data_IF_142739816288
#
_entry.id   IF_142739816288
#
_cell.length_a   1.000
_cell.length_b   1.000
_cell.length_c   1.000
_cell.angle_alpha   90.00
_cell.angle_beta   90.00
_cell.angle_gamma   90.00
#
_symmetry.space_group_name_H-M   'P 1'
#
loop_
_entity.id
_entity.type
_entity.pdbx_description
1 polymer ?
#
# COMPACT_ATOMS: atom_id res chain seq x y z
N UNK A 1 0.14 -7.57 9.49
CA UNK A 1 -1.29 -6.55 8.83
C UNK A 1 -2.15 -6.96 9.41
N UNK A 2 -3.12 -6.18 10.41
CA UNK A 2 -4.50 -6.36 10.65
C UNK A 2 -5.71 -6.64 9.86
N UNK A 3 -5.68 -7.89 9.15
CA UNK A 3 -7.16 -7.99 8.30
C UNK A 3 -7.79 -8.66 8.13
N UNK A 4 -9.42 -8.70 7.39
CA UNK A 4 -9.67 -9.70 7.35
C UNK A 4 -9.25 -10.93 6.13
N UNK A 5 -9.60 -11.85 6.31
CA UNK A 5 -8.93 -13.74 5.26
C UNK A 5 -9.47 -12.41 3.99
N UNK A 6 -8.58 -12.81 3.03
CA UNK A 6 -9.08 -12.60 1.61
C UNK A 6 -9.91 -13.78 1.40
N UNK A 7 -10.89 -13.22 0.65
CA UNK A 7 -12.41 -14.21 0.14
C UNK A 7 -11.78 -14.81 -1.32
N UNK A 8 -12.19 -15.89 -1.05
CA UNK A 8 -11.64 -16.90 -2.34
C UNK A 8 -11.64 -16.58 -3.59
N UNK A 9 -13.20 -16.35 -3.90
CA UNK A 9 -13.85 -15.41 -5.16
C UNK A 9 -13.90 -13.73 -5.24
N UNK A 10 -12.87 -13.67 -4.06
CA UNK A 10 -12.50 -11.98 -4.46
C UNK A 10 -11.80 -11.90 -5.78
N UNK A 11 -12.14 -10.55 -6.64
CA UNK A 11 -11.79 -10.36 -8.07
C UNK A 11 -10.05 -10.03 -7.72
N UNK A 12 -9.64 -10.42 -8.95
CA UNK A 12 -7.87 -10.41 -8.99
C UNK A 12 -7.95 -8.62 -9.71
N UNK A 13 -6.78 -8.25 -9.29
CA UNK A 13 -5.92 -7.04 -9.28
C UNK A 13 -6.60 -6.57 -10.79
N UNK A 14 -6.15 -7.11 -12.18
CA UNK A 14 -6.35 -6.99 -13.48
C UNK A 14 -8.29 -6.84 -13.34
N UNK A 15 -9.07 -7.53 -12.76
CA UNK A 15 -10.68 -6.86 -12.98
C UNK A 15 -10.73 -6.13 -12.27
N UNK A 16 -9.54 -6.04 -11.05
CA UNK A 16 -10.20 -4.52 -10.01
C UNK A 16 -9.91 -3.56 -10.93
N UNK A 17 -8.58 -3.12 -11.35
CA UNK A 17 -8.30 -2.26 -12.08
C UNK A 17 -8.89 -1.89 -13.14
N UNK A 18 -9.73 -2.48 -13.95
CA UNK A 18 -10.52 -2.08 -15.13
C UNK A 18 -11.58 -1.53 -14.91
N UNK A 19 -12.27 -1.95 -13.37
CA UNK A 19 -13.37 -1.72 -12.56
C UNK A 19 -13.29 -0.27 -12.27
N UNK A 20 -12.57 0.21 -11.83
CA UNK A 20 -11.88 2.32 -11.54
C UNK A 20 -11.78 2.57 -12.42
N UNK A 21 -11.56 2.03 -13.46
CA UNK A 21 -10.59 2.97 -15.15
C UNK A 21 -11.58 3.66 -15.91
N UNK A 22 -12.93 3.49 -15.40
CA UNK A 22 -14.02 4.54 -16.16
C UNK A 22 -13.62 5.77 -15.43
N UNK A 23 -13.69 6.80 -16.90
CA UNK A 23 -13.84 8.29 -16.85
C UNK A 23 -14.98 8.83 -16.22
N UNK A 24 -16.33 8.49 -15.97
CA UNK A 24 -16.89 8.97 -15.58
C UNK A 24 -17.24 8.86 -14.31
N UNK A 25 -15.98 7.91 -13.38
CA UNK A 25 -16.22 7.00 -12.08
C UNK A 25 -15.62 8.95 -11.39
N UNK A 26 -16.47 9.47 -10.20
CA UNK A 26 -15.81 10.16 -9.23
C UNK A 26 -14.99 9.41 -8.32
N UNK A 27 -13.79 10.95 -8.41
CA UNK A 27 -12.62 10.29 -6.77
C UNK A 27 -13.59 9.63 -6.04
N UNK A 28 -14.54 10.19 -5.49
CA UNK A 28 -14.99 9.93 -4.36
C UNK A 28 -15.51 8.58 -4.58
N UNK A 29 -16.08 8.20 -5.38
CA UNK A 29 -16.95 6.62 -5.41
C UNK A 29 -15.99 5.96 -5.78
N UNK A 30 -14.36 5.81 -6.52
CA UNK A 30 -13.20 5.48 -6.66
C UNK A 30 -12.91 4.58 -5.78
N UNK A 31 -12.87 5.99 -4.96
CA UNK A 31 -12.24 5.33 -3.36
C UNK A 31 -13.09 4.31 -2.23
N UNK A 32 -14.17 4.69 -2.48
CA UNK A 32 -15.25 4.05 -1.66
C UNK A 32 -14.72 2.42 -2.30
N UNK A 33 -15.06 2.31 -3.42
CA UNK A 33 -14.73 0.97 -4.24
C UNK A 33 -13.82 0.45 -3.60
N UNK A 34 -12.33 1.17 -3.80
CA UNK A 34 -11.00 0.73 -3.06
C UNK A 34 -11.10 0.52 -1.57
N UNK A 35 -11.52 1.23 -1.01
CA UNK A 35 -11.78 0.75 0.50
C UNK A 35 -12.88 -0.23 0.94
N UNK A 36 -13.73 -0.91 0.14
CA UNK A 36 -14.54 -1.66 0.18
C UNK A 36 -13.43 -3.26 -0.18
N UNK A 37 -12.69 -3.15 -1.08
CA UNK A 37 -12.34 -4.31 -1.52
C UNK A 37 -11.21 -4.31 -0.44
N UNK A 38 -10.30 -3.40 0.30
CA UNK A 38 -9.45 -3.64 1.47
C UNK A 38 -10.20 -3.78 2.49
N UNK A 39 -11.48 -3.38 3.16
CA UNK A 39 -12.02 -4.16 4.07
C UNK A 39 -12.16 -5.48 4.41
N UNK A 40 -12.65 -5.84 3.07
CA UNK A 40 -13.41 -7.26 2.82
C UNK A 40 -11.87 -8.32 2.94
N UNK A 41 -10.64 -7.15 2.44
CA UNK A 41 -9.78 -8.33 2.90
C UNK A 41 -8.95 -8.82 1.23
N UNK A 42 -9.22 -8.02 -0.01
CA UNK A 42 -8.79 -8.22 -0.99
C UNK A 42 -7.51 -7.82 -1.30
N UNK A 43 -6.50 -8.38 -0.20
CA UNK A 43 -5.16 -7.43 -0.42
C UNK A 43 -4.29 -9.04 -0.26
N UNK A 44 -3.19 -9.37 -1.38
CA UNK A 44 -2.58 -9.92 -1.56
C UNK A 44 -1.92 -10.65 -0.56
N UNK A 45 -1.33 -11.90 0.17
CA UNK A 45 -0.65 -11.81 1.29
C UNK A 45 0.33 -11.39 1.41
N UNK A 46 1.21 -11.46 0.42
CA UNK A 46 2.64 -10.62 0.47
C UNK A 46 2.77 -9.62 1.39
N UNK A 47 1.49 -8.76 1.27
CA UNK A 47 1.73 -7.89 1.80
C UNK A 47 1.36 -7.82 3.26
N UNK A 48 0.34 -9.07 4.02
CA UNK A 48 0.41 -9.12 4.89
C UNK A 48 1.30 -9.69 6.01
N UNK A 49 2.75 -9.78 5.60
CA UNK A 49 3.55 -10.18 6.11
C UNK A 49 4.44 -8.72 5.98
N UNK A 50 4.74 -8.29 7.52
CA UNK A 50 5.43 -6.64 7.63
C UNK A 50 6.76 -6.87 7.39
N UNK A 51 7.78 -6.90 6.91
CA UNK A 51 9.00 -6.60 7.14
C UNK A 51 10.03 -6.02 8.19
N UNK A 52 10.75 -6.30 9.27
CA UNK A 52 11.16 -5.73 10.15
C UNK A 52 12.64 -5.26 9.81
N UNK A 53 12.51 -3.61 10.45
CA UNK A 53 13.61 -2.98 10.41
C UNK A 53 14.14 -2.44 11.42
N UNK A 54 15.17 -2.75 12.05
CA UNK A 54 15.94 -2.31 13.44
C UNK A 54 16.71 -1.32 13.08
N UNK A 55 16.41 -0.12 13.97
CA UNK A 55 17.14 0.87 13.69
C UNK A 55 17.93 1.32 15.96
N UNK A 56 18.97 1.85 15.22
CA UNK A 56 19.77 2.35 16.73
C UNK A 56 19.47 3.99 16.77
N UNK A 57 18.75 4.23 18.21
CA UNK A 57 18.33 5.91 17.55
C UNK A 57 18.96 6.51 18.95
N UNK A 58 19.42 7.47 19.37
CA UNK A 58 19.57 8.31 20.55
C UNK A 58 20.75 8.25 20.73
N UNK A 59 21.44 8.57 21.95
CA UNK A 59 22.64 8.70 22.46
C UNK A 59 23.56 7.18 23.09
N UNK A 60 22.32 6.22 24.03
CA UNK A 60 22.16 5.46 24.52
C UNK A 60 21.83 3.98 23.51
N UNK A 61 22.31 3.86 22.66
CA UNK A 61 21.99 3.09 21.38
C UNK A 61 20.99 1.99 21.79
N UNK A 62 19.81 2.74 21.92
CA UNK A 62 18.21 2.24 22.01
C UNK A 62 17.53 1.58 20.90
N UNK A 63 17.27 1.02 20.66
CA UNK A 63 16.92 0.16 19.65
C UNK A 63 15.30 0.01 19.30
N UNK A 64 15.01 0.19 17.82
CA UNK A 64 13.71 0.85 17.63
C UNK A 64 13.06 -0.29 16.81
N UNK A 65 12.31 -0.83 17.11
CA UNK A 65 11.82 -2.17 15.50
C UNK A 65 10.43 -1.50 14.76
N UNK A 66 10.25 -1.43 13.37
CA UNK A 66 9.58 -0.62 12.82
C UNK A 66 9.29 -2.21 11.53
N UNK A 67 7.77 -2.03 11.82
CA UNK A 67 6.92 -3.45 11.03
C UNK A 67 6.36 -2.65 9.78
N UNK A 68 6.96 -2.56 9.04
CA UNK A 68 6.59 -2.00 7.71
C UNK A 68 6.07 -2.77 6.41
N UNK A 69 5.21 -2.20 5.44
CA UNK A 69 5.00 -2.95 4.33
C UNK A 69 6.00 -3.11 3.23
N UNK A 70 6.26 -4.69 2.62
CA UNK A 70 7.09 -4.78 1.93
C UNK A 70 7.08 -3.58 0.75
N UNK A 71 6.39 -3.52 0.04
CA UNK A 71 6.21 -3.15 -1.00
C UNK A 71 4.51 -2.32 -1.11
N UNK A 72 4.19 -1.22 -2.35
CA UNK A 72 3.24 -0.59 -2.43
C UNK A 72 2.00 -1.22 -2.47
N UNK A 73 0.92 -0.61 -1.66
CA UNK A 73 -0.19 -1.49 -1.48
C UNK A 73 -0.94 -1.62 -2.46
N UNK A 74 -1.77 -2.84 -2.72
CA UNK A 74 -2.20 -3.51 -3.97
C UNK A 74 -3.01 -3.93 -3.20
N UNK A 75 -4.07 -4.67 -4.47
CA UNK A 75 -5.45 -5.39 -4.14
C UNK A 75 -5.24 -6.46 -5.20
N UNK A 76 -5.73 -7.71 -5.09
CA UNK A 76 -5.84 -9.05 -5.61
C UNK A 76 -5.41 -9.61 -4.84
N UNK A 77 -4.93 -10.73 -5.53
CA UNK A 77 -4.02 -12.05 -4.77
C UNK A 77 -2.82 -12.17 -5.25
N UNK A 78 -1.74 -12.95 -5.00
CA UNK A 78 -0.52 -12.89 -5.16
C UNK A 78 -0.04 -13.01 -6.61
N UNK A 79 -0.48 -13.66 -7.05
CA UNK A 79 -0.59 -13.83 -8.81
C UNK A 79 -1.33 -13.40 -9.65
N UNK A 80 -2.51 -12.44 -9.09
CA UNK A 80 -2.99 -11.07 -9.85
C UNK A 80 -2.99 -10.00 -8.98
N UNK A 81 -2.45 -9.17 -8.82
CA UNK A 81 -2.67 -7.75 -7.85
C UNK A 81 -2.82 -6.50 -9.30
N UNK A 82 -3.07 -5.63 -8.37
CA UNK A 82 -3.09 -4.17 -8.93
C UNK A 82 -2.52 -3.20 -7.93
N UNK A 83 -1.25 -2.63 -8.08
CA UNK A 83 -0.57 -1.30 -6.93
C UNK A 83 -1.67 -0.30 -7.19
N UNK A 84 -2.43 -0.04 -6.60
CA UNK A 84 -4.02 0.98 -6.01
C UNK A 84 -3.38 2.20 -5.40
N UNK A 85 -3.69 3.42 -6.93
CA UNK A 85 -3.54 4.64 -6.38
C UNK A 85 -4.79 5.49 -5.71
N UNK A 86 -3.97 6.09 -4.06
CA UNK A 86 -5.33 5.87 -3.28
C UNK A 86 -4.40 7.96 -2.74
N UNK A 87 -5.98 8.45 -2.73
CA UNK A 87 -5.70 10.26 -2.07
C UNK A 87 -4.98 9.52 -0.17
N UNK A 88 -4.48 10.65 0.17
CA UNK A 88 -3.78 10.77 1.71
C UNK A 88 -4.65 10.53 2.48
N UNK A 89 -6.45 10.64 2.51
CA UNK A 89 -7.42 10.85 3.03
C UNK A 89 -7.79 8.87 3.17
N UNK A 90 -7.53 8.21 1.84
CA UNK A 90 -8.01 7.39 1.96
C UNK A 90 -6.95 6.46 2.40
N UNK A 91 -5.32 6.64 2.37
CA UNK A 91 -4.20 6.10 2.97
C UNK A 91 -4.69 6.45 4.13
N UNK A 92 -4.74 7.47 4.77
CA UNK A 92 -5.22 7.49 6.40
C UNK A 92 -6.40 6.37 7.14
N UNK A 93 -7.58 6.32 6.03
CA UNK A 93 -8.49 5.33 6.41
C UNK A 93 -8.17 3.67 6.28
N UNK A 94 -7.16 3.79 5.18
CA UNK A 94 -6.69 2.23 5.42
C UNK A 94 -6.01 1.50 6.62
N UNK A 95 -4.98 3.38 6.89
CA UNK A 95 -4.02 2.71 8.03
C UNK A 95 -4.76 2.61 9.92
N UNK A 96 -6.16 3.11 9.34
CA UNK A 96 -6.57 3.30 10.74
C UNK A 96 -7.30 1.93 10.65
N UNK A 97 -8.00 1.08 9.51
CA UNK A 97 -8.49 -0.26 9.32
C UNK A 97 -7.26 -1.08 10.20
N UNK A 98 -6.52 -1.11 9.56
CA UNK A 98 -5.04 -1.76 9.36
C UNK A 98 -4.45 -2.07 11.07
N UNK A 99 -4.70 -1.40 12.32
CA UNK A 99 -4.13 -0.83 13.02
C UNK A 99 -2.21 -0.24 13.07
N UNK A 100 -2.38 0.63 11.47
CA UNK A 100 -0.73 1.35 11.17
C UNK A 100 -0.90 2.69 11.17
N UNK A 101 0.05 2.77 10.72
CA UNK A 101 0.29 4.59 10.57
C UNK A 101 0.95 5.04 9.35
N UNK A 102 0.82 6.53 9.03
CA UNK A 102 1.26 6.40 7.72
C UNK A 102 3.12 7.01 8.23
N UNK A 103 3.59 7.05 7.28
CA UNK A 103 5.23 7.01 7.82
C UNK A 103 5.91 8.64 8.03
N UNK A 104 6.22 9.19 8.70
CA UNK A 104 6.46 10.53 8.46
C UNK A 104 8.50 10.41 7.61
N UNK A 105 8.48 11.92 7.26
CA UNK A 105 9.50 11.65 6.04
C UNK A 105 10.73 10.95 6.63
N UNK A 106 10.81 11.03 8.14
CA UNK A 106 12.12 10.54 8.54
C UNK A 106 12.03 8.82 8.73
N UNK A 107 11.33 8.15 8.71
CA UNK A 107 11.07 6.48 8.90
C UNK A 107 10.57 6.39 7.44
N UNK A 108 10.39 7.45 5.93
CA UNK A 108 10.59 6.74 4.73
C UNK A 108 11.85 6.93 4.22
N UNK A 109 12.96 7.77 4.69
CA UNK A 109 14.55 8.07 4.52
C UNK A 109 15.46 6.58 4.90
N UNK A 110 14.59 6.57 6.35
CA UNK A 110 15.38 4.83 6.60
C UNK A 110 15.12 3.67 6.31
N UNK A 111 13.44 3.90 6.16
CA UNK A 111 12.84 2.93 4.52
C UNK A 111 13.57 2.41 3.34
N UNK A 112 13.63 3.58 3.05
CA UNK A 112 14.51 3.72 1.26
C UNK A 112 16.10 3.38 1.39
N UNK A 113 16.68 3.87 2.53
CA UNK A 113 18.33 3.43 3.07
C UNK A 113 18.24 2.36 3.13
N UNK A 114 17.69 1.19 3.48
CA UNK A 114 17.30 -0.29 4.20
C UNK A 114 16.61 -0.92 3.32
N UNK A 115 16.25 -0.31 1.93
CA UNK A 115 15.52 -1.15 1.10
C UNK A 115 16.00 -1.95 0.04
N UNK A 116 16.54 -3.12 -0.51
CA UNK A 116 17.19 -4.07 -1.29
C UNK A 116 17.06 -3.53 -2.37
N UNK A 117 16.18 -3.10 -2.76
CA UNK A 117 15.76 -2.55 -4.37
C UNK A 117 15.27 -1.28 -4.39
N UNK A 118 16.27 -0.42 -4.79
CA UNK A 118 15.94 0.53 -5.44
C UNK A 118 16.09 1.32 -6.56
N UNK A 119 14.54 1.36 -7.00
CA UNK A 119 14.69 1.91 -8.62
C UNK A 119 14.98 3.08 -9.24
N UNK A 120 15.47 3.71 -10.26
CA UNK A 120 15.18 4.88 -10.32
C UNK A 120 13.96 4.88 -11.25
N UNK A 121 13.76 6.61 -10.87
CA UNK A 121 12.58 6.95 -11.63
C UNK A 121 12.51 7.30 -12.88
N UNK A 122 11.48 6.92 -13.85
CA UNK A 122 10.71 6.85 -15.44
C UNK A 122 10.05 7.63 -15.52
N UNK A 123 10.16 8.94 -15.20
CA UNK A 123 9.66 10.21 -16.02
C UNK A 123 8.89 9.59 -16.88
N UNK A 124 7.13 9.81 -16.84
CA UNK A 124 6.58 9.57 -17.85
C UNK A 124 6.56 11.13 -18.38
N UNK A 125 6.97 11.31 -19.83
CA UNK A 125 7.07 12.19 -20.95
C UNK A 125 5.59 12.97 -21.12
N UNK A 126 5.62 14.44 -20.70
CA UNK A 126 4.30 15.12 -21.25
C UNK A 126 3.42 14.50 -22.52
N UNK A 127 1.97 14.25 -22.04
CA UNK A 127 1.20 14.17 -23.03
C UNK A 127 0.67 15.50 -23.58
N UNK A 128 0.47 15.64 -25.03
CA UNK A 128 -0.03 16.53 -25.46
C UNK A 128 -1.16 17.02 -24.78
N UNK A 129 -1.10 18.17 -24.67
CA UNK A 129 -2.31 19.01 -24.10
C UNK A 129 -3.57 19.09 -25.00
#
# INVERSE_FOLDING_TARGET
MKLKKRNADAIGGKAFALSISDSTLSLKDREKIIYREIKNGNVPDFLRKLSALIITYGHHDDKIGLYILPDYFAIGSNEDFFYVPVTPMLAQKIANLTDCILPTRSMVDLIYNAAEIKLYPQPILPSKA
#
